data_IF_535732606768
#
_entry.id   IF_535732606768
#
_cell.length_a   1.000
_cell.length_b   1.000
_cell.length_c   1.000
_cell.angle_alpha   90.00
_cell.angle_beta   90.00
_cell.angle_gamma   90.00
#
_symmetry.space_group_name_H-M   'P 1'
#
loop_
_entity.id
_entity.type
_entity.pdbx_description
1 polymer ?
#
# COMPACT_ATOMS: atom_id res chain seq x y z
N UNK A 1 -21.37 27.56 20.36
CA UNK A 1 -20.55 27.23 18.79
C UNK A 1 -21.26 26.16 18.00
N UNK A 2 -21.49 26.60 16.99
CA UNK A 2 -21.75 25.57 15.84
C UNK A 2 -20.95 25.25 15.24
N UNK A 3 -20.97 23.66 14.56
CA UNK A 3 -19.92 22.97 14.08
C UNK A 3 -20.79 23.15 12.80
N UNK A 4 -20.31 23.82 11.75
CA UNK A 4 -20.43 23.94 10.33
C UNK A 4 -20.42 22.99 9.85
N UNK A 5 -21.29 22.22 9.18
CA UNK A 5 -21.54 20.87 8.90
C UNK A 5 -20.82 20.79 7.62
N UNK A 6 -19.19 20.39 7.11
CA UNK A 6 -18.76 20.32 5.70
C UNK A 6 -19.12 19.61 4.85
N UNK A 7 -19.74 19.75 3.99
CA UNK A 7 -20.36 19.59 2.91
C UNK A 7 -19.39 18.89 1.59
N UNK A 8 -18.59 18.23 2.37
CA UNK A 8 -17.09 18.03 1.44
C UNK A 8 -17.32 16.70 0.81
N UNK A 9 -18.51 16.39 -0.13
CA UNK A 9 -19.21 14.94 -0.63
C UNK A 9 -17.06 14.10 -0.52
N UNK A 10 -17.64 13.07 -0.43
CA UNK A 10 -16.50 12.33 -0.40
C UNK A 10 -16.50 10.84 -1.31
N UNK A 11 -15.83 10.86 -2.20
CA UNK A 11 -16.55 10.27 -3.58
C UNK A 11 -15.19 8.86 -3.52
N UNK A 12 -15.59 7.57 -4.27
CA UNK A 12 -15.14 6.73 -3.43
C UNK A 12 -15.04 6.09 -5.08
N UNK A 13 -13.67 5.70 -6.01
CA UNK A 13 -14.05 5.00 -7.05
C UNK A 13 -13.31 3.87 -7.02
N UNK A 14 -13.82 2.68 -7.42
CA UNK A 14 -12.76 1.59 -7.67
C UNK A 14 -12.28 1.12 -9.01
N UNK A 15 -10.80 0.92 -8.19
CA UNK A 15 -9.57 0.77 -9.43
C UNK A 15 -9.81 -0.64 -10.07
N UNK A 16 -9.81 -0.38 -11.33
CA UNK A 16 -9.49 -1.36 -12.30
C UNK A 16 -8.06 -2.49 -11.13
N UNK A 17 -8.19 -3.48 -11.86
CA UNK A 17 -7.40 -4.35 -11.52
C UNK A 17 -5.48 -3.91 -11.64
N UNK A 18 -5.63 -3.02 -13.23
CA UNK A 18 -4.15 -2.75 -13.78
C UNK A 18 -3.74 -1.37 -13.06
N UNK A 19 -5.05 -0.45 -12.26
CA UNK A 19 -4.64 0.63 -11.84
C UNK A 19 -4.25 0.57 -10.35
N UNK A 20 -5.12 -0.42 -9.65
CA UNK A 20 -4.49 -1.08 -8.51
C UNK A 20 -3.09 -1.26 -8.30
N UNK A 21 -2.84 -2.36 -9.30
CA UNK A 21 -1.03 -2.96 -9.41
C UNK A 21 -0.08 -2.04 -9.97
N UNK A 22 -0.79 -0.70 -10.53
CA UNK A 22 0.45 0.60 -10.50
C UNK A 22 0.15 1.59 -9.01
N UNK A 23 -0.79 1.73 -8.36
CA UNK A 23 -0.83 2.12 -7.27
C UNK A 23 -0.22 1.33 -6.35
N UNK A 24 0.15 -0.24 -6.41
CA UNK A 24 0.55 -1.17 -5.74
C UNK A 24 2.37 -0.75 -6.04
N UNK A 25 2.27 -0.45 -6.74
CA UNK A 25 3.92 -0.18 -7.52
C UNK A 25 4.50 1.13 -7.03
N UNK A 26 3.88 2.24 -7.23
CA UNK A 26 4.31 3.35 -6.56
C UNK A 26 4.16 3.64 -5.24
N UNK A 27 3.72 2.54 -4.35
CA UNK A 27 3.86 2.46 -2.93
C UNK A 27 5.19 1.90 -2.67
N UNK A 28 5.22 0.94 -3.32
CA UNK A 28 6.17 -0.17 -2.68
C UNK A 28 7.79 0.74 -3.65
N UNK A 29 7.50 1.46 -3.95
CA UNK A 29 9.01 1.96 -4.75
C UNK A 29 8.87 3.66 -3.80
N UNK A 30 7.73 4.27 -3.58
CA UNK A 30 7.88 5.51 -2.36
C UNK A 30 8.69 4.78 -1.50
N UNK A 31 8.06 3.78 -0.37
CA UNK A 31 8.11 3.33 0.57
C UNK A 31 9.63 2.39 0.91
N UNK A 32 9.83 1.90 -0.03
CA UNK A 32 11.65 0.83 -0.03
C UNK A 32 12.24 0.59 -1.07
N UNK A 33 11.71 1.77 -1.82
CA UNK A 33 12.35 1.42 -3.46
C UNK A 33 13.02 0.71 -4.56
N UNK A 34 11.77 -0.44 -4.30
CA UNK A 34 11.89 -1.26 -4.63
C UNK A 34 10.24 -1.67 -5.47
N UNK A 35 10.75 -2.30 -7.14
CA UNK A 35 9.15 -2.38 -7.73
C UNK A 35 8.37 -2.80 -6.69
N UNK A 36 6.71 -2.81 -7.15
CA UNK A 36 5.69 -4.26 -6.80
C UNK A 36 5.87 -5.63 -7.01
N UNK A 37 6.57 -5.78 -8.05
CA UNK A 37 6.71 -7.28 -8.36
C UNK A 37 7.84 -7.61 -7.65
N UNK A 38 8.63 -7.07 -7.51
CA UNK A 38 9.69 -7.32 -6.38
C UNK A 38 9.51 -7.45 -4.99
N UNK A 39 8.78 -6.88 -4.52
CA UNK A 39 8.32 -6.71 -3.15
C UNK A 39 7.76 -8.07 -2.57
N UNK A 40 6.25 -8.16 -3.93
CA UNK A 40 6.00 -9.44 -4.04
C UNK A 40 6.76 -10.67 -4.32
N UNK A 41 7.94 -10.76 -5.07
CA UNK A 41 8.69 -11.77 -5.04
C UNK A 41 9.62 -12.27 -3.73
N UNK A 42 9.61 -10.90 -3.67
CA UNK A 42 10.34 -11.31 -1.78
C UNK A 42 9.77 -11.44 -0.92
N UNK A 43 8.78 -11.16 -0.63
CA UNK A 43 7.50 -11.61 0.37
C UNK A 43 6.97 -13.16 0.26
N UNK A 44 6.74 -13.83 -1.23
CA UNK A 44 6.21 -15.19 -1.23
C UNK A 44 7.66 -16.27 -1.04
N UNK A 45 9.13 -15.24 -1.19
CA UNK A 45 10.29 -16.18 -0.88
C UNK A 45 10.23 -16.67 0.91
N UNK A 46 9.32 -15.20 1.69
CA UNK A 46 9.09 -15.48 3.34
C UNK A 46 10.32 -14.52 3.12
N UNK A 47 10.93 -13.58 2.70
CA UNK A 47 12.03 -12.86 3.39
C UNK A 47 11.52 -11.82 4.70
N UNK A 48 10.35 -11.50 5.06
CA UNK A 48 9.75 -10.69 5.43
C UNK A 48 9.07 -11.43 7.01
N UNK A 49 9.13 -13.02 6.77
CA UNK A 49 8.46 -13.88 7.86
C UNK A 49 8.86 -13.80 9.49
N UNK A 50 10.52 -13.24 9.69
CA UNK A 50 11.28 -12.82 11.04
C UNK A 50 11.51 -11.30 10.93
N UNK A 51 10.78 -10.74 10.18
CA UNK A 51 11.06 -9.22 10.35
C UNK A 51 9.78 -8.32 11.03
N UNK A 52 9.93 -7.55 11.72
CA UNK A 52 9.33 -6.51 12.90
C UNK A 52 8.95 -5.30 11.51
N UNK A 53 7.83 -5.51 11.31
CA UNK A 53 7.33 -4.32 10.29
C UNK A 53 7.54 -2.97 10.66
N UNK A 54 7.45 -2.69 11.52
CA UNK A 54 7.61 -1.43 12.69
C UNK A 54 9.05 -1.27 12.68
N UNK A 55 9.87 -1.66 12.93
CA UNK A 55 11.36 -1.96 12.47
C UNK A 55 12.48 -1.73 11.26
N UNK A 56 11.07 -1.92 10.18
CA UNK A 56 11.67 -2.36 8.90
C UNK A 56 10.97 -1.17 8.19
N UNK A 57 11.73 0.16 7.88
CA UNK A 57 11.20 1.36 7.15
C UNK A 57 10.52 0.84 5.70
N UNK A 58 9.83 1.53 6.25
CA UNK A 58 8.71 1.39 4.84
C UNK A 58 7.54 -0.13 4.84
N UNK A 59 8.25 -0.88 5.62
CA UNK A 59 7.68 -2.39 5.83
C UNK A 59 5.94 -2.28 5.80
N UNK A 60 5.74 -1.96 6.78
CA UNK A 60 4.04 -2.00 7.12
C UNK A 60 3.37 -0.58 5.95
N UNK A 61 4.31 -0.01 5.44
CA UNK A 61 3.12 1.06 4.56
C UNK A 61 2.54 0.38 3.40
N UNK A 62 3.76 -0.76 3.02
CA UNK A 62 3.60 -1.56 1.55
C UNK A 62 2.48 -2.89 1.63
N UNK A 63 2.81 -3.77 3.43
CA UNK A 63 1.81 -4.48 3.83
C UNK A 63 0.59 -4.44 3.84
N UNK A 64 0.28 -3.02 4.23
CA UNK A 64 -1.13 -2.54 4.49
C UNK A 64 -1.99 -2.36 3.27
N UNK A 65 -0.92 -1.97 1.55
CA UNK A 65 -1.51 -1.61 0.31
C UNK A 65 -1.85 -3.16 0.00
N UNK A 66 -1.21 -3.83 0.64
CA UNK A 66 -1.40 -5.80 0.05
C UNK A 66 -2.86 -6.03 -0.81
N UNK A 67 -3.85 -5.64 -0.02
CA UNK A 67 -5.16 -5.92 -0.44
C UNK A 67 -5.49 -5.03 -2.36
N UNK A 68 -4.50 -4.48 -2.33
CA UNK A 68 -4.90 -3.40 -4.30
C UNK A 68 -4.46 -5.08 -4.82
N UNK A 69 -3.70 -5.81 -4.43
CA UNK A 69 -2.98 -7.40 -5.01
C UNK A 69 -3.22 -8.06 -4.73
N UNK A 70 -3.91 -8.40 -3.88
CA UNK A 70 -4.43 -9.88 -3.19
C UNK A 70 -5.68 -9.99 -2.35
#
# INVERSE_FOLDING_TARGET
MSIAESSASVEVSELTPEEARAAFDRIAHAAMDVSGEEFLAALDEGKFDDVDPDDHPGLLDVLMALPLVR
#
